data_IF_242367522256
#
_entry.id   IF_242367522256
#
_cell.length_a   1.000
_cell.length_b   1.000
_cell.length_c   1.000
_cell.angle_alpha   90.00
_cell.angle_beta   90.00
_cell.angle_gamma   90.00
#
_symmetry.space_group_name_H-M   'P 1'
#
loop_
_entity.id
_entity.type
_entity.pdbx_description
1 polymer ?
#
# COMPACT_ATOMS: atom_id res chain seq x y z
N UNK A 1 -17.88 3.68 2.06
CA UNK A 1 -16.64 3.71 2.20
C UNK A 1 -15.98 2.28 1.88
N UNK A 2 -14.87 2.57 1.45
CA UNK A 2 -13.88 1.41 1.11
C UNK A 2 -12.71 1.02 2.38
N UNK A 3 -12.73 0.09 3.16
CA UNK A 3 -11.49 -0.09 4.01
C UNK A 3 -10.67 -1.15 3.92
N UNK A 4 -9.50 -1.04 3.80
CA UNK A 4 -8.97 -2.40 3.27
C UNK A 4 -8.66 -3.12 5.25
N UNK A 5 -8.81 -4.60 4.45
CA UNK A 5 -8.75 -5.84 5.10
C UNK A 5 -7.43 -5.74 5.85
N UNK A 6 -7.58 -6.10 7.40
CA UNK A 6 -6.27 -6.46 7.91
C UNK A 6 -5.91 -5.18 9.22
N UNK A 7 -4.86 -5.36 9.76
CA UNK A 7 -4.47 -4.37 11.15
C UNK A 7 -4.96 -2.60 10.65
N UNK A 8 -4.48 -2.06 9.29
CA UNK A 8 -4.66 -0.70 9.28
C UNK A 8 -6.48 -0.39 8.74
N UNK A 9 -7.03 -1.09 8.70
CA UNK A 9 -8.82 -1.10 8.42
C UNK A 9 -9.28 -0.89 9.74
N UNK A 10 -8.75 -1.89 10.33
CA UNK A 10 -9.07 -1.88 11.91
C UNK A 10 -8.84 -0.94 12.89
N UNK A 11 -8.14 -0.24 12.84
CA UNK A 11 -7.27 0.58 13.50
C UNK A 11 -7.80 2.42 12.99
N UNK A 12 -8.36 2.20 11.39
CA UNK A 12 -9.20 2.79 11.25
C UNK A 12 -10.52 3.14 11.48
N UNK A 13 -11.00 1.91 11.55
CA UNK A 13 -12.77 1.66 11.69
C UNK A 13 -12.29 2.07 13.10
N UNK A 14 -11.84 1.79 14.20
CA UNK A 14 -11.69 2.18 15.54
C UNK A 14 -11.68 3.69 15.30
N UNK A 15 -10.94 4.03 15.40
CA UNK A 15 -10.97 5.98 14.95
C UNK A 15 -12.13 6.50 14.40
N UNK A 16 -12.31 5.80 13.66
CA UNK A 16 -14.28 5.74 12.80
C UNK A 16 -15.30 5.79 13.67
N UNK A 17 -15.21 4.74 14.63
CA UNK A 17 -16.32 4.32 15.69
C UNK A 17 -15.78 5.87 16.60
N UNK A 18 -14.85 6.17 16.98
CA UNK A 18 -14.69 6.83 18.53
C UNK A 18 -15.52 8.11 17.96
N UNK A 19 -15.39 9.15 16.81
CA UNK A 19 -16.16 10.07 16.08
C UNK A 19 -17.78 9.63 15.69
N UNK A 20 -18.39 8.61 16.11
CA UNK A 20 -19.87 8.51 16.40
C UNK A 20 -20.24 7.53 14.94
N UNK A 21 -19.21 7.01 13.85
CA UNK A 21 -18.94 6.04 12.83
C UNK A 21 -19.45 4.65 12.67
N UNK A 22 -19.25 4.02 14.09
CA UNK A 22 -19.27 2.77 14.32
C UNK A 22 -20.43 2.14 13.72
N UNK A 23 -20.19 0.58 13.42
CA UNK A 23 -21.74 0.24 13.13
C UNK A 23 -22.08 -0.52 14.27
N UNK A 24 -23.33 -0.78 14.75
CA UNK A 24 -24.28 -1.82 15.52
C UNK A 24 -23.44 -2.99 15.59
N UNK A 25 -23.03 -3.61 14.52
CA UNK A 25 -22.94 -5.30 14.56
C UNK A 25 -21.28 -4.94 14.92
N UNK A 26 -20.89 -6.20 15.35
CA UNK A 26 -19.58 -6.26 15.46
C UNK A 26 -18.79 -6.50 14.03
N UNK A 27 -18.30 -5.38 13.95
CA UNK A 27 -17.51 -5.41 12.53
C UNK A 27 -16.21 -6.57 12.56
N UNK A 28 -15.70 -7.12 13.64
CA UNK A 28 -14.83 -8.51 13.92
C UNK A 28 -15.12 -9.41 13.43
N UNK A 29 -16.23 -9.55 14.06
CA UNK A 29 -17.10 -10.92 13.94
C UNK A 29 -18.07 -11.71 13.59
N UNK A 30 -18.52 -10.04 12.47
CA UNK A 30 -19.16 -10.86 10.91
C UNK A 30 -18.37 -11.19 9.94
N UNK A 31 -19.47 -12.03 9.21
CA UNK A 31 -18.77 -12.48 7.80
C UNK A 31 -19.58 -11.75 6.65
N UNK A 32 -19.94 -10.81 6.83
CA UNK A 32 -20.86 -9.50 6.15
C UNK A 32 -19.46 -9.00 5.76
N UNK A 33 -19.88 -9.14 4.31
CA UNK A 33 -18.50 -7.96 3.45
C UNK A 33 -19.10 -6.60 3.46
N UNK A 34 -20.22 -6.30 3.80
CA UNK A 34 -20.76 -4.60 4.17
C UNK A 34 -21.23 -4.77 5.40
N UNK A 35 -21.02 -3.89 6.21
CA UNK A 35 -21.82 -3.20 7.60
C UNK A 35 -21.75 -1.98 7.31
N UNK A 36 -22.92 -1.51 8.34
CA UNK A 36 -24.02 -0.37 7.84
C UNK A 36 -24.23 0.53 9.29
N UNK A 37 -23.85 1.57 9.01
CA UNK A 37 -24.48 2.23 10.67
C UNK A 37 -25.70 3.51 9.71
N UNK A 38 -26.77 2.95 9.83
CA UNK A 38 -28.16 3.84 9.31
C UNK A 38 -27.82 5.33 9.60
N UNK A 39 -27.85 5.69 11.06
CA UNK A 39 -28.27 6.45 12.17
C UNK A 39 -26.85 7.57 11.50
N UNK A 40 -25.86 7.15 11.41
CA UNK A 40 -24.53 7.71 10.42
C UNK A 40 -24.41 8.21 9.08
N UNK A 41 -26.12 7.53 8.24
CA UNK A 41 -25.41 7.30 6.93
C UNK A 41 -24.35 6.96 6.02
N UNK A 42 -23.74 5.94 7.00
CA UNK A 42 -22.66 5.14 6.63
C UNK A 42 -22.50 3.87 5.79
N UNK A 43 -22.00 3.38 4.95
CA UNK A 43 -21.72 2.12 4.85
C UNK A 43 -20.54 1.77 4.43
N UNK A 44 -20.08 0.82 4.76
CA UNK A 44 -18.65 0.23 4.86
C UNK A 44 -18.47 -0.84 3.94
N UNK A 45 -17.40 -1.25 3.30
CA UNK A 45 -17.38 -2.66 3.10
C UNK A 45 -16.03 -2.84 2.78
N UNK A 46 -15.41 -4.32 3.20
CA UNK A 46 -13.93 -4.80 3.37
C UNK A 46 -13.52 -5.60 2.44
N UNK A 47 -12.36 -4.46 1.49
CA UNK A 47 -11.99 -5.03 0.21
C UNK A 47 -10.14 -5.13 0.78
N UNK A 48 -9.35 -6.25 -0.51
CA UNK A 48 -8.07 -5.74 -0.19
C UNK A 48 -7.12 -4.55 -0.69
N UNK A 49 -6.51 -4.28 -0.08
CA UNK A 49 -5.61 -3.26 0.30
C UNK A 49 -4.94 -2.72 -1.25
N UNK A 50 -5.05 -3.22 -2.23
CA UNK A 50 -4.81 -3.29 -3.20
C UNK A 50 -6.66 -2.76 -4.04
N UNK A 51 -7.45 -3.53 -3.70
CA UNK A 51 -8.48 -2.61 -4.20
C UNK A 51 -9.52 -1.24 -4.42
N UNK A 52 -9.10 -1.32 -2.79
CA UNK A 52 -9.69 0.33 -2.40
C UNK A 52 -9.46 1.31 -3.31
N UNK A 53 -8.63 1.61 -3.92
CA UNK A 53 -8.43 2.41 -5.16
C UNK A 53 -9.23 2.76 -6.32
N UNK A 54 -9.48 1.05 -6.71
CA UNK A 54 -10.57 0.56 -8.20
C UNK A 54 -11.98 1.08 -7.81
N UNK A 55 -12.37 0.87 -6.34
CA UNK A 55 -13.47 1.18 -5.90
C UNK A 55 -14.15 2.46 -5.31
N UNK A 56 -13.10 3.66 -5.59
CA UNK A 56 -13.26 4.59 -5.36
C UNK A 56 -13.26 5.34 -6.70
N UNK A 57 -12.19 5.06 -7.28
CA UNK A 57 -12.14 5.64 -8.30
C UNK A 57 -13.38 5.15 -10.14
N UNK A 58 -13.88 3.96 -9.43
CA UNK A 58 -14.72 3.79 -10.55
C UNK A 58 -16.59 4.18 -9.91
N UNK A 59 -15.96 4.96 -8.52
CA UNK A 59 -17.74 4.95 -7.67
C UNK A 59 -18.27 4.34 -7.15
N UNK A 60 -17.80 3.33 -6.39
CA UNK A 60 -18.41 2.22 -6.43
C UNK A 60 -18.43 2.62 -4.80
N UNK A 61 -16.97 3.25 -4.29
CA UNK A 61 -17.14 4.10 -3.22
C UNK A 61 -16.56 5.20 -3.23
N UNK A 62 -17.49 6.18 -2.37
CA UNK A 62 -17.06 7.82 -2.22
C UNK A 62 -16.11 7.76 -1.47
N UNK A 63 -15.59 6.79 -0.44
CA UNK A 63 -14.44 7.39 -0.23
C UNK A 63 -14.02 6.40 0.31
N UNK A 64 -12.26 6.08 0.06
CA UNK A 64 -11.14 5.20 0.60
C UNK A 64 -10.39 5.18 1.81
N UNK A 65 -9.77 3.97 2.39
CA UNK A 65 -8.61 3.94 3.02
C UNK A 65 -7.43 3.47 2.43
N UNK A 66 -6.22 4.37 2.29
CA UNK A 66 -5.77 3.07 1.05
C UNK A 66 -4.14 3.60 1.59
N UNK A 67 -3.28 3.19 1.73
CA UNK A 67 -1.49 3.06 1.51
C UNK A 67 -1.27 4.37 0.48
N UNK A 68 -0.30 5.30 0.64
CA UNK A 68 0.36 5.73 -0.49
C UNK A 68 1.12 4.64 -1.16
N UNK A 69 1.75 3.80 -0.60
CA UNK A 69 2.47 3.01 -2.10
C UNK A 69 1.27 2.18 -2.67
N UNK A 70 0.32 2.13 -1.95
CA UNK A 70 -1.00 1.53 -3.09
C UNK A 70 -1.28 2.34 -4.57
N UNK A 71 -1.82 3.57 -3.90
CA UNK A 71 -2.43 4.65 -5.10
C UNK A 71 -1.49 4.98 -5.86
N UNK A 72 0.01 5.03 -5.26
CA UNK A 72 1.64 5.38 -6.25
C UNK A 72 1.36 4.24 -7.23
N UNK A 73 1.20 2.52 -6.64
CA UNK A 73 1.15 1.69 -7.28
C UNK A 73 0.34 1.41 -8.66
N UNK A 74 -0.75 1.56 -8.22
CA UNK A 74 -1.83 1.55 -9.14
C UNK A 74 -2.12 3.35 -9.95
N UNK A 75 -1.73 3.83 -9.84
CA UNK A 75 -1.69 5.07 -10.50
C UNK A 75 -3.35 5.57 -10.59
N UNK A 76 -3.32 5.56 -9.68
CA UNK A 76 -5.31 5.78 -9.43
C UNK A 76 -5.28 7.44 -9.64
N UNK A 77 -6.39 7.50 -10.64
CA UNK A 77 -7.33 8.58 -10.95
C UNK A 77 -7.97 9.30 -9.62
N UNK A 78 -8.05 9.19 -8.35
CA UNK A 78 -8.52 9.88 -7.00
C UNK A 78 -7.78 10.79 -6.56
N UNK A 79 -8.37 11.59 -5.34
CA UNK A 79 -7.83 12.52 -4.67
C UNK A 79 -7.64 12.24 -3.82
N UNK A 80 -6.71 12.80 -3.16
CA UNK A 80 -6.07 12.65 -1.71
C UNK A 80 -6.33 13.42 -0.55
N UNK A 81 -6.92 13.05 0.20
CA UNK A 81 -8.19 14.04 1.30
C UNK A 81 -7.05 14.60 2.18
N UNK A 82 -6.68 13.62 2.97
CA UNK A 82 -6.13 14.07 4.58
C UNK A 82 -5.18 12.50 4.48
N UNK A 83 -4.02 13.01 4.92
CA UNK A 83 -2.78 11.77 6.09
C UNK A 83 -3.76 11.78 7.07
N UNK A 84 -3.59 10.81 7.46
CA UNK A 84 -4.12 10.31 8.52
C UNK A 84 -3.09 10.52 10.18
N UNK A 85 -2.16 10.22 9.27
CA UNK A 85 -0.70 10.11 10.16
C UNK A 85 -0.64 8.54 10.35
N UNK A 86 -1.18 7.53 10.48
CA UNK A 86 -1.08 6.13 10.39
C UNK A 86 -0.46 5.39 9.24
N UNK A 87 -0.43 4.46 9.80
CA UNK A 87 0.58 3.20 8.68
C UNK A 87 1.80 3.61 7.94
N UNK A 88 2.84 4.30 9.20
CA UNK A 88 4.09 4.91 8.68
C UNK A 88 4.88 3.66 7.98
N UNK A 89 5.39 4.06 6.96
CA UNK A 89 6.75 2.93 6.14
C UNK A 89 7.24 3.72 5.68
N UNK A 90 7.92 2.96 4.51
CA UNK A 90 9.02 3.54 3.63
C UNK A 90 9.39 2.47 2.57
N UNK A 91 9.08 2.99 1.42
CA UNK A 91 9.75 2.11 0.17
C UNK A 91 11.14 2.56 0.25
N UNK A 92 11.62 0.91 0.62
CA UNK A 92 13.59 0.77 0.35
C UNK A 92 13.54 0.00 -0.70
N UNK A 93 14.75 -0.18 -1.14
CA UNK A 93 15.89 -0.62 -2.18
C UNK A 93 16.54 -1.59 -0.91
N UNK A 94 16.44 -3.32 -0.75
CA UNK A 94 17.27 -3.51 0.42
C UNK A 94 17.88 -5.15 -0.35
N UNK A 95 19.08 -5.52 -0.06
CA UNK A 95 19.63 -6.89 -0.48
C UNK A 95 20.58 -7.22 0.61
N UNK A 96 21.50 -8.56 0.16
CA UNK A 96 22.13 -9.08 0.98
C UNK A 96 22.71 -8.53 1.37
N UNK A 97 23.63 -8.45 2.75
CA UNK A 97 24.64 -8.10 3.10
C UNK A 97 26.26 -7.55 2.52
N UNK A 98 26.61 -8.69 1.80
CA UNK A 98 28.03 -9.06 0.49
C UNK A 98 27.26 -7.92 -0.90
N UNK A 99 25.95 -7.76 -0.86
CA UNK A 99 25.29 -7.59 -2.42
C UNK A 99 26.19 -6.19 -2.78
N UNK A 100 26.94 -5.93 -4.24
CA UNK A 100 27.71 -4.93 -4.39
C UNK A 100 26.75 -4.74 -5.96
N UNK A 101 26.26 -3.76 -6.30
CA UNK A 101 25.88 -2.86 -7.77
C UNK A 101 26.81 -3.00 -8.69
N UNK A 102 26.56 -3.97 -9.63
CA UNK A 102 27.00 -4.20 -11.34
C UNK A 102 26.56 -3.26 -11.94
N UNK A 103 27.29 -1.93 -12.40
CA UNK A 103 26.57 -1.02 -13.38
C UNK A 103 26.84 -1.95 -14.95
N UNK A 104 27.84 -2.83 -14.96
CA UNK A 104 27.55 -3.23 -16.56
C UNK A 104 26.49 -3.89 -17.17
N UNK A 105 25.75 -4.47 -15.68
CA UNK A 105 24.59 -5.07 -16.22
C UNK A 105 23.35 -4.96 -15.92
N UNK A 106 21.93 -5.30 -16.18
CA UNK A 106 20.70 -4.78 -15.63
C UNK A 106 20.75 -5.24 -13.94
N UNK A 107 20.25 -4.44 -13.43
CA UNK A 107 19.65 -4.59 -11.57
C UNK A 107 18.45 -5.63 -11.71
N UNK A 108 18.63 -7.20 -11.62
CA UNK A 108 17.32 -7.77 -10.76
C UNK A 108 16.11 -7.76 -9.78
N UNK A 109 15.62 -7.08 -9.89
CA UNK A 109 14.61 -6.58 -8.93
C UNK A 109 13.18 -7.34 -8.63
N UNK A 110 13.28 -8.09 -7.41
CA UNK A 110 12.17 -8.77 -7.05
C UNK A 110 11.20 -7.95 -6.23
N UNK A 111 10.00 -7.42 -6.63
CA UNK A 111 8.95 -6.31 -6.17
C UNK A 111 7.11 -7.20 -6.48
N UNK A 112 6.86 -6.46 -5.24
CA UNK A 112 5.39 -5.99 -6.03
C UNK A 112 4.48 -4.74 -6.63
N UNK A 113 5.93 -4.07 -6.19
CA UNK A 113 5.50 -2.34 -6.94
C UNK A 113 6.51 -2.13 -8.03
N UNK A 114 5.58 -2.78 -9.22
CA UNK A 114 6.54 -2.64 -9.80
C UNK A 114 6.92 -1.43 -10.79
N UNK A 115 5.42 -0.67 -10.57
CA UNK A 115 5.50 0.61 -10.89
C UNK A 115 6.60 1.89 -10.37
N UNK A 116 6.53 1.37 -9.54
CA UNK A 116 7.46 2.41 -8.40
C UNK A 116 8.75 2.22 -8.13
N UNK A 117 9.14 0.61 -8.38
CA UNK A 117 10.14 0.35 -8.80
C UNK A 117 10.90 0.86 -10.01
N UNK A 118 10.06 0.90 -11.25
CA UNK A 118 10.46 1.57 -12.21
C UNK A 118 10.90 2.81 -12.42
N UNK A 119 9.86 3.66 -12.01
CA UNK A 119 9.86 5.38 -11.91
C UNK A 119 11.18 5.30 -10.60
N UNK A 120 11.06 4.97 -9.77
CA UNK A 120 12.82 5.14 -9.24
C UNK A 120 13.86 4.80 -9.31
N UNK A 121 14.02 3.56 -10.24
CA UNK A 121 15.21 3.01 -11.19
C UNK A 121 15.52 3.90 -12.73
N UNK A 122 14.31 4.19 -12.77
CA UNK A 122 14.68 5.21 -13.96
C UNK A 122 15.14 6.64 -13.31
N UNK A 123 14.42 7.45 -12.92
CA UNK A 123 15.08 8.79 -11.77
C UNK A 123 16.18 8.63 -11.41
N UNK A 124 16.99 7.50 -11.47
CA UNK A 124 18.52 7.60 -11.21
C UNK A 124 19.60 6.87 -12.41
N UNK A 125 18.69 6.51 -13.28
CA UNK A 125 19.06 6.32 -14.31
C UNK A 125 19.73 4.82 -15.33
N UNK A 126 19.30 4.17 -13.80
CA UNK A 126 19.79 2.60 -13.57
C UNK A 126 18.75 1.62 -14.33
N UNK A 127 19.34 0.84 -15.49
CA UNK A 127 18.50 -0.31 -15.58
C UNK A 127 18.14 -1.20 -15.03
N UNK A 128 17.09 -2.16 -14.97
CA UNK A 128 16.83 -3.28 -14.24
C UNK A 128 15.62 -3.94 -14.96
N UNK A 129 15.87 -4.74 -14.89
CA UNK A 129 15.05 -6.41 -14.73
C UNK A 129 14.23 -6.55 -13.34
N UNK A 130 12.72 -6.63 -13.91
CA UNK A 130 11.94 -6.69 -13.18
C UNK A 130 11.28 -8.05 -13.07
N UNK A 131 11.01 -8.80 -11.99
CA UNK A 131 10.20 -9.97 -11.32
C UNK A 131 9.34 -9.84 -10.00
N UNK A 132 8.17 -9.86 -11.11
CA UNK A 132 7.19 -9.68 -10.13
C UNK A 132 7.02 -10.57 -9.27
N UNK A 133 6.72 -10.62 -7.61
CA UNK A 133 5.93 -11.32 -7.02
C UNK A 133 5.41 -10.68 -5.68
N UNK A 134 4.33 -11.38 -5.27
CA UNK A 134 3.38 -11.09 -4.94
C UNK A 134 3.06 -11.01 -2.98
N UNK A 135 4.34 -11.74 -2.68
CA UNK A 135 4.43 -11.56 -1.27
C UNK A 135 5.36 -13.03 -1.29
N UNK A 136 6.61 -13.04 0.02
CA UNK A 136 7.86 -13.28 0.25
C UNK A 136 8.72 -13.03 -0.41
N UNK A 137 8.63 -11.82 -0.53
CA UNK A 137 9.68 -11.27 -1.43
C UNK A 137 11.00 -11.29 -0.82
N UNK A 138 11.36 -11.26 0.46
CA UNK A 138 12.58 -11.42 0.80
C UNK A 138 13.50 -12.60 0.66
N UNK A 139 12.21 -13.97 0.07
CA UNK A 139 13.46 -15.23 -0.60
C UNK A 139 13.55 -15.26 -1.84
N UNK A 140 13.67 -13.74 -2.83
CA UNK A 140 13.61 -14.08 -4.27
C UNK A 140 15.33 -13.87 -3.66
N UNK A 141 16.28 -12.30 -3.38
CA UNK A 141 17.52 -12.28 -3.16
C UNK A 141 18.17 -13.41 -2.58
N UNK A 142 17.77 -14.18 -1.59
CA UNK A 142 18.36 -15.41 -0.84
C UNK A 142 18.18 -16.99 -1.46
N UNK A 143 17.68 -17.05 -2.39
CA UNK A 143 17.43 -18.51 -3.17
C UNK A 143 18.10 -17.26 -4.63
N UNK A 144 19.12 -16.43 -5.02
CA UNK A 144 19.61 -15.80 -6.26
C UNK A 144 18.88 -15.63 -7.21
N UNK A 145 16.74 -15.34 -7.12
CA UNK A 145 16.09 -15.05 -8.37
C UNK A 145 16.32 -13.66 -8.41
N UNK A 146 16.72 -12.81 -7.46
CA UNK A 146 17.02 -11.55 -7.62
C UNK A 146 18.37 -10.93 -7.27
N UNK A 147 18.63 -9.87 -7.03
CA UNK A 147 19.95 -8.90 -6.85
C UNK A 147 19.45 -8.61 -5.55
N UNK A 148 18.29 -7.62 -5.67
CA UNK A 148 17.99 -6.65 -4.53
C UNK A 148 16.10 -7.08 -4.88
N UNK A 149 15.72 -6.30 -3.73
CA UNK A 149 13.87 -6.46 -3.70
C UNK A 149 13.96 -4.79 -3.48
N UNK A 150 12.72 -4.33 -3.95
CA UNK A 150 11.88 -3.10 -3.58
C UNK A 150 10.94 -3.51 -2.96
N UNK A 151 10.76 -3.00 -1.74
CA UNK A 151 9.22 -3.39 -0.93
C UNK A 151 9.20 -2.48 0.23
N UNK A 152 8.06 -2.32 1.24
CA UNK A 152 7.61 -1.60 1.91
C UNK A 152 8.66 -1.97 3.48
N UNK A 153 8.45 -1.14 4.08
CA UNK A 153 10.12 -1.31 5.67
C UNK A 153 9.31 -0.81 6.62
N UNK A 154 8.55 -1.09 8.08
CA UNK A 154 8.61 -0.44 8.60
C UNK A 154 9.36 -0.47 9.60
N UNK A 155 10.06 -1.59 10.30
CA UNK A 155 10.46 -2.00 11.19
C UNK A 155 12.12 -2.35 10.70
N UNK A 156 11.88 -3.20 9.59
CA UNK A 156 13.11 -3.19 8.87
C UNK A 156 13.30 -4.96 9.48
N UNK A 157 12.84 -5.82 10.78
CA UNK A 157 12.69 -6.60 11.45
C UNK A 157 12.94 -7.84 10.03
N UNK A 158 12.01 -7.96 9.92
CA UNK A 158 11.70 -9.39 8.65
C UNK A 158 13.13 -9.51 7.87
N UNK A 159 13.49 -7.91 7.35
CA UNK A 159 14.60 -7.87 6.30
C UNK A 159 16.13 -8.41 7.32
N UNK A 160 16.11 -7.96 8.37
CA UNK A 160 17.44 -8.42 9.45
C UNK A 160 17.12 -9.87 9.73
N UNK A 161 15.66 -10.71 9.55
CA UNK A 161 16.16 -12.22 9.76
C UNK A 161 16.38 -12.64 9.02
N UNK A 162 16.38 -12.26 7.71
CA UNK A 162 16.65 -13.10 6.64
C UNK A 162 18.08 -12.54 5.63
N UNK A 163 18.28 -12.26 6.89
CA UNK A 163 19.94 -11.26 6.23
C UNK A 163 20.14 -10.39 5.43
N UNK A 164 18.95 -9.37 5.11
CA UNK A 164 18.96 -8.64 4.03
C UNK A 164 18.88 -7.52 5.12
N UNK A 165 19.87 -6.55 4.29
CA UNK A 165 20.51 -4.92 4.86
C UNK A 165 19.12 -4.31 3.87
N UNK A 166 19.00 -2.46 4.41
CA UNK A 166 18.52 -1.75 3.65
C UNK A 166 19.54 -1.24 2.69
N UNK A 167 19.60 -0.50 1.36
CA UNK A 167 20.61 0.29 0.64
C UNK A 167 20.26 1.40 0.28
N UNK A 168 18.78 1.51 0.43
CA UNK A 168 18.23 3.17 -0.60
C UNK A 168 16.71 3.09 0.16
N UNK A 169 16.53 4.06 1.26
CA UNK A 169 15.00 4.46 1.32
C UNK A 169 15.05 5.42 0.06
N UNK A 170 13.43 5.56 -0.61
CA UNK A 170 13.50 6.63 -1.55
C UNK A 170 12.12 7.07 -1.49
N UNK A 171 11.27 6.55 -0.83
CA UNK A 171 9.93 7.14 -0.64
C UNK A 171 9.60 7.03 0.97
N UNK A 172 9.10 7.88 1.47
CA UNK A 172 8.03 7.92 2.60
C UNK A 172 6.55 7.47 2.33
N UNK A 173 6.01 6.70 2.83
CA UNK A 173 4.77 6.11 2.84
C UNK A 173 3.33 6.27 4.08
N UNK A 174 2.65 6.72 3.75
CA UNK A 174 1.64 7.10 4.82
C UNK A 174 0.21 6.61 4.38
N UNK A 175 -0.91 6.80 5.52
CA UNK A 175 -2.37 6.44 5.24
C UNK A 175 -3.30 7.45 4.61
N UNK A 176 -3.31 7.63 3.75
CA UNK A 176 -4.57 8.73 2.63
C UNK A 176 -6.01 8.18 2.63
N UNK A 177 -6.70 9.15 2.71
CA UNK A 177 -8.05 8.69 2.65
C UNK A 177 -8.41 9.61 1.15
N UNK A 178 -9.16 9.06 0.31
CA UNK A 178 -9.12 9.33 -1.15
C UNK A 178 -10.98 9.42 -1.36
N UNK A 179 -11.58 10.40 -2.10
CA UNK A 179 -12.79 10.26 -2.69
C UNK A 179 -12.88 10.16 -4.17
N UNK A 180 -14.07 9.61 -4.05
CA UNK A 180 -14.60 9.31 -5.93
C UNK A 180 -14.17 11.09 -6.23
N UNK A 181 -13.60 10.71 -7.91
CA UNK A 181 -13.76 11.70 -8.53
C UNK A 181 -15.41 12.30 -9.03
N UNK A 182 -15.89 11.33 -9.25
CA UNK A 182 -17.41 11.78 -9.47
C UNK A 182 -17.80 12.37 -8.38
N UNK A 183 -17.74 12.77 -7.11
CA UNK A 183 -18.65 13.72 -6.19
C UNK A 183 -18.20 14.88 -6.05
N UNK A 184 -17.12 15.26 -6.83
CA UNK A 184 -16.37 16.54 -6.95
C UNK A 184 -17.10 17.51 -8.31
N UNK A 185 -17.61 16.60 -9.14
CA UNK A 185 -18.56 17.23 -10.63
C UNK A 185 -20.06 17.51 -9.95
N UNK A 186 -21.02 17.00 -8.50
CA UNK A 186 -22.05 17.04 -8.12
C UNK A 186 -22.08 18.88 -7.79
N UNK A 187 -20.92 18.95 -7.36
CA UNK A 187 -20.25 20.32 -6.44
C UNK A 187 -20.31 21.58 -7.61
N UNK A 188 -21.00 21.72 -8.52
CA UNK A 188 -20.45 23.05 -9.98
C UNK A 188 -22.31 23.10 -9.81
#
# INVERSE_FOLDING_TARGET
>A
MALPKGRLGDRMYDLLARIGYGCTEDYNATRKLVVENPAAGIRYFLVKPSDVAIYVEHGAADVGIVGKDILTEASADVYELLDTGLGRCRMCVAAPADYKDDPSRPVRVATKFVNIAKSYYASIGRDIDIIKLNGSIELAPILGLSDVIVDIVETGTTLRENGLRVVTEFMPCLLYTSPSPRDMRRSR
#
